data_IF_760291415352
#
_entry.id   IF_760291415352
#
_cell.length_a   1.000
_cell.length_b   1.000
_cell.length_c   1.000
_cell.angle_alpha   90.00
_cell.angle_beta   90.00
_cell.angle_gamma   90.00
#
_symmetry.space_group_name_H-M   'P 1'
#
loop_
_entity.id
_entity.type
_entity.pdbx_description
1 polymer ?
#
# COMPACT_ATOMS: atom_id res chain seq x y z
N UNK A 1 -3.35 -15.71 2.32
CA UNK A 1 -3.01 -13.83 1.48
C UNK A 1 -1.90 -13.89 1.29
N UNK A 2 -1.38 -13.95 2.15
CA UNK A 2 0.46 -13.97 2.28
C UNK A 2 0.74 -14.43 1.48
N UNK A 3 1.21 -15.95 1.65
CA UNK A 3 1.27 -16.72 0.20
C UNK A 3 1.16 -16.99 -1.08
N UNK A 4 -0.50 -16.09 -1.27
CA UNK A 4 -1.03 -16.42 -2.38
C UNK A 4 -0.30 -14.67 -3.03
N UNK A 5 0.10 -13.96 -2.14
CA UNK A 5 0.51 -12.56 -2.20
C UNK A 5 1.82 -12.86 -3.17
N UNK A 6 2.65 -13.68 -2.33
CA UNK A 6 4.03 -14.47 -2.46
C UNK A 6 4.60 -15.27 -3.63
N UNK A 7 3.13 -16.10 -4.01
CA UNK A 7 3.37 -16.72 -5.31
C UNK A 7 2.84 -16.04 -6.68
N UNK A 8 2.13 -15.23 -6.33
CA UNK A 8 1.50 -14.16 -7.58
C UNK A 8 2.84 -13.23 -7.89
N UNK A 9 3.44 -12.85 -6.61
CA UNK A 9 4.86 -12.41 -6.97
C UNK A 9 6.23 -12.75 -7.92
N UNK A 10 6.27 -13.79 -7.18
CA UNK A 10 7.03 -15.11 -8.35
C UNK A 10 6.62 -15.23 -9.50
N UNK A 11 5.04 -15.50 -9.50
CA UNK A 11 4.83 -15.85 -11.42
C UNK A 11 4.81 -14.81 -11.99
N UNK A 12 4.64 -13.68 -11.46
CA UNK A 12 4.97 -11.91 -12.33
C UNK A 12 6.11 -11.92 -12.68
N UNK A 13 7.60 -12.38 -11.45
CA UNK A 13 8.65 -12.12 -12.18
C UNK A 13 8.86 -13.19 -12.87
N UNK A 14 8.40 -14.25 -12.66
CA UNK A 14 9.18 -15.75 -13.90
C UNK A 14 8.37 -15.51 -15.31
N UNK A 15 7.27 -14.60 -15.77
CA UNK A 15 6.81 -14.18 -16.74
C UNK A 15 7.34 -13.04 -17.07
N UNK A 16 8.24 -12.01 -16.53
CA UNK A 16 9.11 -11.30 -16.90
C UNK A 16 7.89 -9.82 -16.54
N UNK A 17 7.63 -10.17 -15.95
CA UNK A 17 6.39 -8.40 -15.19
C UNK A 17 7.50 -7.75 -13.87
N UNK A 18 6.83 -7.05 -13.77
CA UNK A 18 7.22 -6.13 -12.72
C UNK A 18 6.20 -6.12 -11.39
N UNK A 19 6.52 -6.26 -9.90
CA UNK A 19 6.36 -5.92 -8.58
C UNK A 19 6.41 -4.83 -8.30
N UNK A 20 5.30 -3.88 -7.99
CA UNK A 20 5.67 -2.32 -7.85
C UNK A 20 4.72 -2.37 -6.26
N UNK A 21 5.58 -1.40 -5.64
CA UNK A 21 4.93 -1.33 -3.82
C UNK A 21 4.72 0.35 -3.97
N UNK A 22 4.03 0.59 -3.39
CA UNK A 22 3.31 1.94 -2.93
C UNK A 22 2.89 1.87 -1.77
N UNK A 23 2.61 3.50 -1.36
CA UNK A 23 1.87 3.65 -0.25
C UNK A 23 2.23 5.10 0.46
N UNK A 24 0.98 6.13 1.10
CA UNK A 24 1.54 7.46 0.75
C UNK A 24 1.79 7.82 2.55
N UNK A 25 2.02 8.80 3.15
CA UNK A 25 2.62 9.40 4.60
C UNK A 25 3.32 7.59 5.75
N UNK A 26 3.08 7.00 6.42
CA UNK A 26 4.05 6.32 6.77
C UNK A 26 3.67 5.34 6.34
N UNK A 27 2.99 5.12 5.53
CA UNK A 27 2.72 3.82 4.41
C UNK A 27 3.72 3.56 3.47
N UNK A 28 4.24 4.92 2.98
CA UNK A 28 5.03 4.82 2.16
C UNK A 28 6.70 3.68 2.76
N UNK A 29 7.08 3.75 3.87
CA UNK A 29 7.82 3.24 4.42
C UNK A 29 7.96 1.44 3.96
N UNK A 30 6.73 0.48 3.75
CA UNK A 30 6.05 -0.30 3.04
C UNK A 30 6.95 -0.69 1.87
N UNK A 31 7.17 0.43 0.78
CA UNK A 31 8.07 -0.05 0.03
C UNK A 31 9.34 0.58 -0.04
N UNK A 32 10.23 1.27 1.02
CA UNK A 32 11.05 1.19 1.83
C UNK A 32 11.71 -0.04 1.65
N UNK A 33 10.49 -1.03 2.78
CA UNK A 33 10.85 -1.99 3.77
C UNK A 33 11.19 -3.43 2.55
N UNK A 34 10.76 -3.49 1.17
CA UNK A 34 10.73 -4.38 0.20
C UNK A 34 11.36 -3.78 -0.52
N UNK A 35 12.21 -2.84 -0.63
CA UNK A 35 12.87 -2.57 -2.39
C UNK A 35 14.62 -2.22 -1.50
N UNK A 36 15.71 -2.58 -2.06
CA UNK A 36 16.80 -2.18 -2.24
C UNK A 36 17.79 -2.70 -0.64
N UNK A 37 17.07 -3.83 0.01
CA UNK A 37 17.60 -4.24 1.48
C UNK A 37 18.41 -5.38 1.16
N UNK A 38 19.38 -5.35 2.31
CA UNK A 38 19.98 -7.08 2.46
C UNK A 38 19.05 -7.81 2.80
N UNK A 39 18.99 -8.82 1.63
CA UNK A 39 17.99 -10.20 2.10
C UNK A 39 16.37 -9.93 1.12
N UNK A 40 16.47 -8.58 0.77
CA UNK A 40 14.74 -8.71 0.04
C UNK A 40 15.04 -9.22 -1.33
N UNK A 41 14.02 -8.94 -1.79
CA UNK A 41 13.84 -9.47 -3.21
C UNK A 41 14.64 -8.20 -4.45
N UNK A 42 15.56 -8.17 -5.34
CA UNK A 42 16.10 -7.62 -6.79
C UNK A 42 15.56 -6.96 -7.45
N UNK A 43 13.71 -7.19 -7.58
CA UNK A 43 12.98 -7.23 -8.80
C UNK A 43 11.73 -6.34 -8.42
N UNK A 44 11.68 -5.73 -7.32
CA UNK A 44 10.76 -4.89 -6.15
C UNK A 44 11.21 -3.40 -6.86
N UNK A 45 10.09 -2.87 -7.37
CA UNK A 45 10.07 -1.57 -7.79
C UNK A 45 9.33 -0.49 -6.93
N UNK A 46 9.47 0.19 -6.13
CA UNK A 46 9.29 1.29 -5.33
C UNK A 46 8.46 2.45 -5.94
N UNK A 47 7.21 2.58 -6.12
CA UNK A 47 6.31 3.59 -7.03
C UNK A 47 6.49 5.19 -5.72
N UNK A 48 7.89 5.84 -5.11
CA UNK A 48 7.57 6.45 -4.35
C UNK A 48 8.52 7.44 -4.23
N UNK A 49 8.05 9.01 -4.39
CA UNK A 49 8.32 10.12 -4.53
C UNK A 49 8.12 11.04 -3.86
N UNK A 50 9.35 11.83 -3.38
CA UNK A 50 9.05 12.68 -2.22
C UNK A 50 7.72 13.18 -1.45
N UNK A 51 6.91 13.85 -2.21
CA UNK A 51 5.48 13.68 -2.41
C UNK A 51 4.89 12.86 -1.92
N UNK A 52 5.13 11.27 -1.64
CA UNK A 52 4.09 10.41 -0.82
C UNK A 52 4.77 10.07 0.99
N UNK A 53 5.88 11.06 0.43
CA UNK A 53 6.53 10.92 1.91
C UNK A 53 6.58 11.96 3.21
N UNK A 54 6.78 11.67 3.93
CA UNK A 54 6.78 12.86 5.34
C UNK A 54 8.63 13.70 5.80
N UNK A 55 9.29 13.24 4.19
CA UNK A 55 10.26 13.86 4.96
C UNK A 55 10.52 15.32 4.69
N UNK A 56 10.09 16.13 3.91
CA UNK A 56 10.17 17.61 4.09
C UNK A 56 9.27 18.14 4.80
N UNK A 57 7.55 17.84 4.66
CA UNK A 57 6.80 18.50 5.61
C UNK A 57 5.48 17.69 6.04
N UNK A 58 5.21 17.10 7.65
CA UNK A 58 4.73 16.37 8.35
C UNK A 58 2.90 16.10 7.54
N UNK A 59 2.58 16.89 6.84
CA UNK A 59 1.88 17.34 6.52
C UNK A 59 1.33 17.04 5.01
N UNK A 60 2.41 17.10 3.99
CA UNK A 60 2.58 17.39 2.71
C UNK A 60 1.62 16.19 2.39
N UNK A 61 1.93 14.61 2.46
CA UNK A 61 1.47 13.81 2.23
C UNK A 61 -0.05 13.39 2.00
N UNK A 62 -0.06 13.87 3.54
CA UNK A 62 -1.86 14.08 3.82
C UNK A 62 -2.63 14.51 2.66
N UNK A 63 -2.08 16.14 2.08
CA UNK A 63 -2.62 16.78 1.15
C UNK A 63 -2.47 15.68 -0.90
N UNK A 64 -1.05 14.98 -0.69
CA UNK A 64 -0.88 14.87 -2.08
C UNK A 64 -2.10 13.43 -2.32
N UNK A 65 -2.28 12.70 -0.98
CA UNK A 65 -3.06 11.96 -1.17
C UNK A 65 -4.08 11.90 -1.25
N UNK A 66 -4.75 12.95 -1.34
CA UNK A 66 -6.02 13.43 -1.78
C UNK A 66 -6.05 14.42 -2.92
N UNK A 67 -5.13 14.40 -3.70
CA UNK A 67 -5.37 14.76 -5.18
C UNK A 67 -5.59 13.64 -6.25
N UNK A 68 -6.98 14.19 -6.84
CA UNK A 68 -7.06 13.60 -7.74
C UNK A 68 -5.84 13.37 -8.96
N UNK A 69 -5.93 12.35 -10.00
CA UNK A 69 -4.84 12.69 -11.39
C UNK A 69 -3.09 12.40 -10.90
N UNK A 70 -3.03 12.41 -9.53
CA UNK A 70 -1.94 12.00 -9.32
C UNK A 70 -1.05 10.92 -9.39
N UNK A 71 -1.86 9.43 -8.81
CA UNK A 71 -1.76 8.30 -9.17
C UNK A 71 -1.34 7.87 -10.55
N UNK A 72 -2.01 8.60 -11.52
CA UNK A 72 -2.40 8.41 -12.76
C UNK A 72 -0.88 8.49 -13.62
N UNK A 73 -0.51 9.64 -13.10
CA UNK A 73 0.53 10.33 -13.44
C UNK A 73 1.87 9.11 -12.97
N UNK A 74 2.04 8.77 -11.95
CA UNK A 74 3.28 7.90 -11.37
C UNK A 74 2.67 6.68 -12.23
N UNK A 75 1.48 6.21 -12.59
CA UNK A 75 1.36 5.15 -13.52
C UNK A 75 1.31 4.63 -14.70
N UNK A 76 1.60 6.32 -15.47
CA UNK A 76 2.66 6.45 -16.79
C UNK A 76 3.98 6.22 -16.56
N UNK A 77 4.28 7.23 -15.69
CA UNK A 77 6.50 7.32 -15.42
C UNK A 77 6.59 6.02 -15.36
N UNK A 78 6.05 5.21 -14.21
CA UNK A 78 6.40 3.89 -13.93
C UNK A 78 6.27 2.94 -15.00
N UNK A 79 5.58 3.13 -15.76
CA UNK A 79 5.12 2.24 -16.88
C UNK A 79 4.33 1.04 -16.31
N UNK A 80 3.28 0.83 -15.57
CA UNK A 80 2.49 -0.10 -15.08
C UNK A 80 1.65 -0.70 -16.21
N UNK A 81 1.77 -1.82 -16.59
CA UNK A 81 1.64 -2.44 -17.35
C UNK A 81 1.02 -3.85 -17.19
N UNK A 82 -0.20 -4.79 -18.20
CA UNK A 82 -0.69 -6.10 -18.26
C UNK A 82 0.03 -6.56 -17.49
N UNK A 83 -0.20 -7.94 -16.81
CA UNK A 83 0.26 -8.72 -15.73
C UNK A 83 1.22 -8.80 -14.86
N UNK A 84 1.40 -6.93 -14.83
CA UNK A 84 2.01 -6.82 -13.64
C UNK A 84 1.54 -6.73 -12.11
N UNK A 85 2.24 -6.76 -11.11
CA UNK A 85 1.37 -6.65 -9.56
C UNK A 85 1.94 -5.33 -9.07
N UNK A 86 0.52 -4.95 -8.39
CA UNK A 86 0.83 -3.45 -8.03
C UNK A 86 0.22 -3.67 -6.11
N UNK A 87 0.93 -3.65 -5.00
CA UNK A 87 0.58 -3.89 -3.82
C UNK A 87 0.80 -1.89 -3.36
N UNK A 88 -0.41 -2.28 -3.08
CA UNK A 88 -0.66 -0.71 -2.47
C UNK A 88 -0.67 -0.90 -0.67
N UNK A 89 -0.34 -0.28 0.13
CA UNK A 89 -0.36 0.04 1.43
C UNK A 89 -1.03 0.96 1.93
N UNK A 90 -2.34 1.04 2.47
CA UNK A 90 -2.85 2.17 2.91
C UNK A 90 -4.10 1.62 4.26
N UNK A 91 -3.55 2.19 5.44
CA UNK A 91 -4.11 1.94 6.37
C UNK A 91 -5.90 2.25 6.14
N UNK A 92 -6.27 3.26 6.07
CA UNK A 92 -7.69 3.98 6.12
C UNK A 92 -7.96 3.42 4.01
N UNK A 93 -7.40 3.43 3.38
CA UNK A 93 -7.72 2.84 2.18
C UNK A 93 -8.52 3.67 1.18
N UNK A 94 -9.04 4.97 1.76
CA UNK A 94 -9.66 5.86 1.47
C UNK A 94 -9.69 7.06 0.41
N UNK A 95 -8.64 7.31 0.14
CA UNK A 95 -7.87 8.90 -0.25
C UNK A 95 -8.25 8.56 -1.65
N UNK A 96 -7.58 9.93 -2.47
CA UNK A 96 -7.64 9.50 -3.91
C UNK A 96 -6.45 8.66 -4.25
N UNK A 97 -5.66 9.16 -3.59
CA UNK A 97 -4.05 8.72 -4.50
C UNK A 97 -4.33 6.83 -4.38
N UNK A 98 -4.21 5.81 -3.24
CA UNK A 98 -4.58 4.80 -3.12
C UNK A 98 -5.35 4.06 -4.02
N UNK A 99 -6.68 4.56 -4.28
CA UNK A 99 -7.82 4.18 -4.38
C UNK A 99 -7.93 4.15 -6.12
N UNK A 100 -7.20 5.42 -6.98
CA UNK A 100 -6.74 5.84 -8.54
C UNK A 100 -5.67 4.71 -8.67
N UNK A 101 -4.33 5.00 -7.59
CA UNK A 101 -3.64 3.82 -8.03
C UNK A 101 -3.86 2.20 -8.15
N UNK A 102 -5.17 1.65 -7.33
CA UNK A 102 -5.04 0.42 -7.93
C UNK A 102 -6.52 0.65 -9.02
N UNK A 103 -7.05 1.56 -9.75
CA UNK A 103 -8.14 1.84 -10.75
C UNK A 103 -7.22 1.76 -12.11
N UNK A 104 -6.39 2.51 -11.74
CA UNK A 104 -5.32 2.85 -13.08
C UNK A 104 -4.80 1.08 -13.52
N UNK A 105 -4.23 0.53 -12.20
CA UNK A 105 -3.60 -0.76 -12.69
C UNK A 105 -4.46 -2.12 -13.01
N UNK A 106 -5.54 -1.60 -12.49
CA UNK A 106 -6.47 -2.32 -12.86
C UNK A 106 -6.89 -2.30 -14.30
N UNK A 107 -7.07 -1.02 -15.08
CA UNK A 107 -7.51 -0.83 -16.65
C UNK A 107 -6.67 -1.03 -17.21
N UNK A 108 -5.22 -1.15 -16.75
CA UNK A 108 -4.18 -1.41 -17.71
C UNK A 108 -3.60 -3.23 -17.39
N UNK A 109 -4.83 -4.19 -16.52
CA UNK A 109 -4.71 -5.07 -16.62
C UNK A 109 -4.02 -6.07 -15.95
N UNK A 110 -3.33 -4.62 -14.83
CA UNK A 110 -2.13 -5.42 -13.50
C UNK A 110 -2.83 -6.10 -12.45
N UNK A 111 -2.37 -6.68 -11.78
CA UNK A 111 -3.09 -6.97 -10.43
C UNK A 111 -3.07 -6.05 -9.16
N UNK A 112 -4.04 -6.07 -8.31
CA UNK A 112 -3.89 -4.87 -7.29
C UNK A 112 -3.90 -6.35 -6.09
N UNK A 113 -3.07 -5.50 -4.96
CA UNK A 113 -2.61 -6.44 -3.72
C UNK A 113 -2.85 -5.20 -2.64
N UNK A 114 -3.77 -5.28 -1.80
CA UNK A 114 -4.15 -4.44 -1.21
C UNK A 114 -3.59 -4.67 0.53
N UNK A 115 -2.73 -4.05 1.44
CA UNK A 115 -2.58 -4.09 2.25
C UNK A 115 -3.08 -3.02 2.99
N UNK A 116 -4.18 -3.12 4.07
CA UNK A 116 -5.35 -2.31 4.48
C UNK A 116 -5.48 -2.86 6.50
N UNK A 117 -5.87 -2.00 7.26
CA UNK A 117 -6.71 -2.06 8.42
C UNK A 117 -8.47 -2.39 7.79
N UNK A 118 -8.43 -3.37 7.95
CA UNK A 118 -10.28 -3.67 7.75
C UNK A 118 -11.54 -3.28 8.63
N UNK A 119 -10.84 -3.59 10.27
CA UNK A 119 -11.56 -2.58 11.07
C UNK A 119 -11.84 -0.75 11.09
N UNK A 120 -10.60 -0.14 10.49
CA UNK A 120 -10.61 1.44 9.83
C UNK A 120 -11.25 1.29 8.75
N UNK A 121 -10.69 0.53 8.03
CA UNK A 121 -11.11 1.15 6.43
C UNK A 121 -12.76 0.90 6.31
N UNK A 122 -13.08 -0.49 6.90
CA UNK A 122 -14.93 -0.62 6.95
C UNK A 122 -15.62 0.73 7.51
N UNK A 123 -14.91 1.31 8.97
CA UNK A 123 -15.49 2.24 9.54
C UNK A 123 -15.52 3.79 9.09
N UNK A 124 -15.04 3.93 7.48
CA UNK A 124 -14.77 4.59 6.84
C UNK A 124 -15.60 4.63 5.24
N UNK A 125 -16.11 5.69 5.01
CA UNK A 125 -16.19 6.24 3.83
C UNK A 125 -15.32 6.71 2.63
N UNK A 126 -15.81 6.46 1.69
CA UNK A 126 -14.13 6.55 0.78
C UNK A 126 -14.37 8.34 0.45
N UNK A 127 -13.26 8.91 0.33
CA UNK A 127 -12.74 10.15 -0.41
C UNK A 127 -13.24 10.44 -1.60
N UNK A 128 -12.81 9.13 -2.94
CA UNK A 128 -13.03 9.48 -3.82
C UNK A 128 -14.12 9.50 -4.22
N UNK A 129 -14.27 9.92 -5.74
CA UNK A 129 -15.96 10.16 -6.38
C UNK A 129 -16.33 8.86 -6.99
N UNK A 130 -16.01 7.50 -6.93
CA UNK A 130 -16.44 6.43 -7.42
C UNK A 130 -16.80 5.54 -6.12
N UNK A 131 -16.76 6.09 -4.49
CA UNK A 131 -17.70 5.74 -3.62
C UNK A 131 -17.03 4.32 -2.95
N UNK A 132 -15.80 3.79 -4.01
CA UNK A 132 -15.35 2.61 -3.17
C UNK A 132 -13.76 2.85 -2.52
N UNK A 133 -13.78 2.12 -1.21
CA UNK A 133 -12.32 1.65 -0.78
C UNK A 133 -11.87 0.99 -1.50
N UNK A 134 -10.04 1.23 -0.74
CA UNK A 134 -9.40 0.60 -2.36
C UNK A 134 -9.47 -1.44 -1.62
N UNK A 135 -9.70 -1.72 -0.58
CA UNK A 135 -9.84 -3.15 -0.17
C UNK A 135 -10.96 -3.41 -0.66
N UNK A 136 -12.25 -2.69 -1.43
CA UNK A 136 -13.36 -2.79 -2.70
C UNK A 136 -12.62 -3.20 -3.95
N UNK A 137 -11.46 -2.68 -4.60
CA UNK A 137 -10.96 -2.51 -5.67
C UNK A 137 -9.82 -3.69 -6.09
N UNK A 138 -8.89 -3.64 -4.85
CA UNK A 138 -8.13 -4.93 -4.68
C UNK A 138 -8.39 -6.63 -4.79
N UNK A 139 -7.74 -7.27 -5.86
CA UNK A 139 -7.85 -8.96 -5.90
C UNK A 139 -7.57 -9.15 -4.70
N UNK A 140 -6.66 -8.80 -3.95
CA UNK A 140 -6.16 -9.37 -3.09
C UNK A 140 -6.12 -8.81 -1.46
N UNK A 141 -6.66 -8.67 -0.69
CA UNK A 141 -6.46 -7.97 0.75
C UNK A 141 -5.87 -8.54 1.57
N UNK A 142 -4.58 -8.05 2.44
CA UNK A 142 -4.38 -8.42 3.51
C UNK A 142 -4.44 -7.67 4.45
N UNK A 143 -5.44 -8.06 5.72
CA UNK A 143 -6.15 -7.66 6.51
C UNK A 143 -4.32 -7.50 7.43
N UNK A 144 -3.71 -6.06 7.84
CA UNK A 144 -2.88 -5.48 9.13
C UNK A 144 -3.50 -5.89 10.53
N UNK A 145 -4.85 -5.69 10.93
CA UNK A 145 -5.32 -5.90 12.00
C UNK A 145 -5.39 -4.85 13.05
N UNK A 146 -4.82 -3.35 12.00
CA UNK A 146 -4.37 -2.43 12.93
C UNK A 146 -6.21 -1.91 13.52
N UNK A 147 -6.03 -0.94 14.71
CA UNK A 147 -7.22 -0.33 15.31
C UNK A 147 -7.53 0.93 14.74
N UNK A 148 -9.05 1.23 14.65
CA UNK A 148 -9.36 2.21 14.18
C UNK A 148 -8.50 3.81 14.56
N UNK A 149 -7.87 4.54 13.66
CA UNK A 149 -6.87 5.53 14.21
C UNK A 149 -5.71 5.10 14.13
N UNK A 150 -5.43 4.08 13.72
CA UNK A 150 -4.00 3.06 13.91
C UNK A 150 -3.43 2.93 15.21
N UNK A 151 -4.19 3.55 16.26
CA UNK A 151 -3.31 3.45 17.32
C UNK A 151 -3.91 2.74 18.82
N UNK A 152 -2.83 1.85 19.45
CA UNK A 152 -3.76 1.01 20.13
C UNK A 152 -3.55 1.35 21.03
N UNK A 153 -2.97 1.91 22.06
CA UNK A 153 -3.22 2.26 23.19
C UNK A 153 -3.62 3.46 24.26
N UNK A 154 -4.53 3.27 25.24
CA UNK A 154 -4.76 4.52 26.26
C UNK A 154 -3.89 4.50 27.26
N UNK A 155 -3.94 5.84 27.88
CA UNK A 155 -2.92 6.28 29.21
C UNK A 155 -4.00 7.32 29.86
N UNK A 156 -3.82 7.29 31.04
CA UNK A 156 -4.35 8.08 31.61
C UNK A 156 -4.13 9.63 31.98
N UNK A 157 -5.54 10.97 31.69
CA UNK A 157 -5.00 11.77 31.47
C UNK A 157 -4.19 12.26 30.35
N UNK A 158 -4.26 11.44 28.33
CA UNK A 158 -4.30 11.80 27.17
C UNK A 158 -5.74 11.21 26.82
N UNK A 159 -6.44 12.52 25.76
CA UNK A 159 -7.31 12.18 25.02
C UNK A 159 -7.25 11.46 23.99
N UNK A 160 -5.71 11.64 23.43
CA UNK A 160 -5.27 10.62 22.33
C UNK A 160 -4.90 9.29 23.01
N UNK A 161 -4.70 8.17 21.95
CA UNK A 161 -4.22 7.47 21.61
C UNK A 161 -3.11 6.98 21.00
N UNK A 162 -2.15 6.39 21.68
CA UNK A 162 -0.93 6.23 21.71
C UNK A 162 -0.26 4.84 20.82
N UNK A 163 0.84 4.72 20.40
CA UNK A 163 1.48 3.53 19.79
C UNK A 163 0.31 3.15 18.53
N UNK A 164 0.84 3.65 16.94
CA UNK A 164 0.90 3.50 15.58
C UNK A 164 1.17 1.87 15.76
N UNK A 165 0.35 1.03 15.10
CA UNK A 165 0.96 -0.42 14.57
C UNK A 165 1.15 -1.05 13.57
N UNK A 166 0.01 0.20 12.31
CA UNK A 166 0.54 -0.33 11.14
C UNK A 166 1.58 -0.63 10.29
N UNK A 167 2.77 0.40 10.93
CA UNK A 167 4.14 0.57 9.87
C UNK A 167 5.11 -0.83 10.68
N UNK A 168 4.70 -1.39 12.13
CA UNK A 168 5.55 -2.43 12.57
C UNK A 168 4.48 -3.65 11.57
N UNK A 169 3.07 -4.00 11.58
CA UNK A 169 2.82 -4.97 10.89
C UNK A 169 3.18 -5.09 9.59
N UNK A 170 3.10 -3.62 8.81
CA UNK A 170 3.31 -3.42 7.20
C UNK A 170 4.62 -4.67 6.98
N UNK A 171 5.52 -4.13 7.80
CA UNK A 171 6.68 -4.67 7.76
C UNK A 171 7.10 -6.27 8.08
N UNK A 172 6.44 -6.46 8.96
CA UNK A 172 6.15 -8.06 8.97
C UNK A 172 5.41 -8.75 7.64
N UNK A 173 4.32 -8.15 7.64
CA UNK A 173 3.71 -8.30 6.77
C UNK A 173 5.11 -8.82 5.14
N UNK A 174 5.55 -7.76 4.75
CA UNK A 174 6.40 -7.46 3.67
C UNK A 174 7.35 -8.73 3.39
N UNK A 175 8.11 -9.01 5.26
CA UNK A 175 8.76 -9.80 4.76
C UNK A 175 8.23 -11.71 5.03
N UNK A 176 7.25 -11.64 5.17
CA UNK A 176 6.12 -13.23 4.69
C UNK A 176 5.93 -13.03 3.41
N UNK A 177 5.76 -11.95 2.62
CA UNK A 177 5.40 -11.97 1.42
C UNK A 177 6.71 -12.69 0.32
N UNK A 178 7.78 -11.86 1.08
CA UNK A 178 8.92 -11.93 0.50
C UNK A 178 9.96 -13.45 0.33
N UNK A 179 9.58 -14.04 1.87
CA UNK A 179 9.72 -15.82 2.20
C UNK A 179 8.84 -16.70 0.98
N UNK A 180 6.96 -16.05 1.04
CA UNK A 180 6.74 -16.84 0.37
C UNK A 180 6.82 -16.54 -1.29
N UNK A 181 7.16 -15.49 -1.32
CA UNK A 181 7.74 -15.58 -2.97
C UNK A 181 9.07 -16.21 -3.43
N UNK A 182 9.91 -16.68 -2.41
CA UNK A 182 11.39 -17.35 -2.21
C UNK A 182 11.16 -19.00 -2.14
N UNK A 183 9.88 -19.37 -1.66
CA UNK A 183 9.51 -20.97 -1.97
C UNK A 183 9.21 -21.40 -3.25
#
# INVERSE_FOLDING_TARGET
KLEQTGHLMAQAFMEGHKFFVSGSGHSHTMAEEMYARAGGLAFVVPILTSELTMTEHPTKSSHIERLSGYAKILVDLYGVSCGDVVLIASNSGRNAYPIELALEAKNRGAHVVAITSMKHTTAQSSRHSCGKNLYQIADIVIDNCGEVGDCALSMDGLDAKLCPTSSMANSFIAQCINVACAE
#
